data_IF_821849582505
#
_entry.id   IF_821849582505
#
_cell.length_a   1.000
_cell.length_b   1.000
_cell.length_c   1.000
_cell.angle_alpha   90.00
_cell.angle_beta   90.00
_cell.angle_gamma   90.00
#
_symmetry.space_group_name_H-M   'P 1'
#
loop_
_entity.id
_entity.type
_entity.pdbx_description
1 polymer ?
#
# COMPACT_ATOMS: atom_id res chain seq x y z
N UNK A 1 29.11 -13.17 -2.10
CA UNK A 1 27.94 -12.93 -3.26
C UNK A 1 27.47 -11.90 -3.14
N UNK A 2 27.90 -10.61 -3.93
CA UNK A 2 26.99 -9.55 -3.50
C UNK A 2 25.52 -9.74 -4.29
N UNK A 3 24.72 -9.25 -3.82
CA UNK A 3 23.45 -9.17 -4.66
C UNK A 3 23.36 -7.68 -5.11
N UNK A 4 22.80 -7.26 -6.49
CA UNK A 4 22.93 -6.56 -7.50
C UNK A 4 21.87 -5.45 -6.61
N UNK A 5 22.77 -4.26 -6.57
CA UNK A 5 22.16 -2.64 -6.47
C UNK A 5 21.04 -3.15 -7.60
N UNK A 6 19.95 -2.82 -7.36
CA UNK A 6 19.11 -2.75 -8.24
C UNK A 6 18.52 -1.07 -8.35
N UNK A 7 19.60 -0.98 -9.68
CA UNK A 7 19.45 0.75 -9.81
C UNK A 7 17.83 1.02 -9.99
N UNK A 8 17.39 1.86 -9.55
CA UNK A 8 16.45 2.81 -9.55
C UNK A 8 15.47 2.39 -11.35
N UNK A 9 14.91 1.47 -11.26
CA UNK A 9 13.48 0.78 -12.40
C UNK A 9 12.94 1.76 -11.77
N UNK A 10 12.35 3.06 -12.57
CA UNK A 10 11.60 3.85 -13.02
C UNK A 10 10.10 3.91 -11.07
N UNK A 11 10.11 4.89 -10.44
CA UNK A 11 9.71 5.43 -9.20
C UNK A 11 8.80 6.34 -10.30
N UNK A 12 7.13 5.14 -9.54
CA UNK A 12 6.31 6.25 -9.58
C UNK A 12 5.56 6.91 -8.76
N UNK A 13 5.68 6.61 -7.38
CA UNK A 13 5.30 7.23 -6.45
C UNK A 13 5.73 6.98 -5.08
N UNK A 14 5.06 7.71 -3.92
CA UNK A 14 5.39 7.46 -2.89
C UNK A 14 4.06 7.53 -1.91
N UNK A 15 3.72 6.33 -1.08
CA UNK A 15 2.60 6.29 -0.09
C UNK A 15 3.34 6.55 1.16
N UNK A 16 2.56 7.68 1.46
CA UNK A 16 2.78 8.68 2.56
C UNK A 16 1.87 8.49 3.77
N UNK A 17 2.10 7.89 4.65
CA UNK A 17 1.09 8.29 5.41
C UNK A 17 1.04 9.74 6.30
N UNK A 18 -0.61 9.87 6.00
CA UNK A 18 -0.80 11.06 6.37
C UNK A 18 -1.24 11.34 8.25
N UNK A 19 -1.31 10.61 8.38
CA UNK A 19 -1.94 10.34 10.16
C UNK A 19 -1.10 9.27 10.96
N UNK A 20 -1.07 9.61 12.03
CA UNK A 20 -0.27 9.24 12.91
C UNK A 20 -0.62 7.69 13.05
N UNK A 21 -1.65 6.79 12.95
CA UNK A 21 -2.01 5.79 12.91
C UNK A 21 -1.24 5.40 11.55
N UNK A 22 -1.73 5.35 10.77
CA UNK A 22 -0.73 4.95 9.44
C UNK A 22 0.07 4.85 9.44
N UNK A 23 1.20 5.67 9.89
CA UNK A 23 2.83 6.38 10.13
C UNK A 23 3.68 4.99 11.69
N UNK A 24 2.58 5.00 12.09
CA UNK A 24 2.85 3.98 13.51
C UNK A 24 2.57 2.67 12.55
N UNK A 25 1.61 2.51 11.34
CA UNK A 25 1.77 1.10 11.05
C UNK A 25 2.73 0.97 10.18
N UNK A 26 3.67 1.85 9.51
CA UNK A 26 4.40 1.46 8.66
C UNK A 26 5.45 1.57 9.52
N UNK A 27 5.88 1.98 10.48
CA UNK A 27 6.91 2.01 11.47
C UNK A 27 6.87 0.63 12.09
N UNK A 28 5.87 0.05 12.54
CA UNK A 28 5.76 -1.26 13.25
C UNK A 28 6.15 -1.93 12.23
N UNK A 29 5.65 -2.05 10.70
CA UNK A 29 5.92 -2.98 9.56
C UNK A 29 7.28 -3.20 9.42
N UNK A 30 8.47 -2.00 9.51
CA UNK A 30 9.78 -1.87 9.62
C UNK A 30 10.56 -2.41 10.86
N UNK A 31 9.64 -2.51 11.76
CA UNK A 31 10.34 -3.15 13.24
C UNK A 31 10.47 -4.46 13.13
N UNK A 32 9.21 -4.88 12.54
CA UNK A 32 8.57 -6.47 12.86
C UNK A 32 9.17 -7.35 11.59
N UNK A 33 9.25 -6.38 10.52
CA UNK A 33 9.06 -6.77 9.33
C UNK A 33 10.27 -7.78 8.70
N UNK A 34 9.58 -8.89 8.10
CA UNK A 34 10.63 -9.93 7.13
C UNK A 34 11.58 -8.88 6.09
N UNK A 35 12.47 -9.23 5.71
CA UNK A 35 13.20 -8.03 4.45
C UNK A 35 12.81 -8.02 3.32
N UNK A 36 11.52 -8.48 2.95
CA UNK A 36 10.47 -8.95 2.08
C UNK A 36 10.12 -7.57 2.01
N UNK A 37 8.99 -7.08 3.24
CA UNK A 37 8.04 -6.01 3.16
C UNK A 37 9.08 -4.00 3.59
N UNK A 38 9.90 -4.42 4.17
CA UNK A 38 10.98 -3.40 4.14
C UNK A 38 11.85 -2.77 3.43
N UNK A 39 12.02 -3.77 2.14
CA UNK A 39 12.25 -3.29 0.96
C UNK A 39 11.64 -2.60 0.22
N UNK A 40 9.80 -2.28 0.29
CA UNK A 40 9.03 -1.41 0.31
C UNK A 40 9.27 -0.02 1.25
N UNK A 41 9.36 -0.23 2.19
CA UNK A 41 9.89 1.39 2.98
C UNK A 41 10.89 1.60 2.64
N UNK A 42 10.85 3.22 2.16
CA UNK A 42 11.86 3.82 2.04
C UNK A 42 11.69 5.35 2.99
N UNK A 43 12.48 6.36 2.88
CA UNK A 43 12.26 7.61 3.91
C UNK A 43 12.15 9.03 2.63
N UNK A 44 11.27 10.01 2.51
CA UNK A 44 11.41 11.14 1.82
C UNK A 44 11.40 12.43 2.82
N UNK A 45 11.51 13.31 2.14
CA UNK A 45 11.47 15.08 2.94
C UNK A 45 9.55 14.89 2.73
N UNK A 46 8.86 14.88 3.89
CA UNK A 46 7.50 15.47 3.17
C UNK A 46 7.10 16.43 4.59
N UNK A 47 6.78 17.58 4.11
CA UNK A 47 6.27 19.06 5.20
C UNK A 47 7.69 19.48 6.19
N UNK A 48 8.51 19.08 5.48
CA UNK A 48 9.95 19.44 6.67
C UNK A 48 10.17 18.34 7.02
N UNK A 49 10.14 16.89 7.37
CA UNK A 49 10.37 15.98 8.39
C UNK A 49 10.84 14.94 7.38
N UNK A 50 11.42 14.39 7.64
CA UNK A 50 11.64 13.00 6.98
C UNK A 50 10.85 11.86 7.27
N UNK A 51 10.11 10.99 6.83
CA UNK A 51 9.31 10.41 6.79
C UNK A 51 8.84 9.14 6.04
N UNK A 52 8.75 8.29 6.69
CA UNK A 52 9.33 6.68 5.99
C UNK A 52 7.25 6.67 5.34
N UNK A 53 7.55 6.06 4.17
CA UNK A 53 6.61 6.35 3.41
C UNK A 53 6.86 4.28 2.64
N UNK A 54 5.43 3.76 1.98
CA UNK A 54 5.51 2.79 0.72
C UNK A 54 6.50 3.84 -0.86
N UNK A 55 7.21 2.47 -0.72
CA UNK A 55 8.00 3.32 -2.49
C UNK A 55 7.22 2.33 -3.51
N UNK A 56 6.30 2.72 -4.45
CA UNK A 56 6.08 2.09 -5.61
C UNK A 56 6.69 2.43 -6.91
N UNK A 57 7.56 1.54 -7.04
CA UNK A 57 8.40 1.13 -8.29
C UNK A 57 8.36 0.04 -8.88
N UNK A 58 8.53 0.47 -10.30
CA UNK A 58 8.33 -0.64 -11.39
C UNK A 58 9.16 -1.91 -11.84
N UNK A 59 10.39 -2.02 -10.68
CA UNK A 59 11.54 -2.58 -10.12
C UNK A 59 10.96 -3.47 -9.12
N UNK A 60 10.32 -3.06 -8.39
CA UNK A 60 9.71 -3.75 -7.30
C UNK A 60 8.24 -4.21 -7.66
N UNK A 61 7.97 -4.09 -8.66
CA UNK A 61 6.40 -5.32 -9.04
C UNK A 61 7.02 -6.57 -8.77
N UNK A 62 5.89 -7.40 -7.62
CA UNK A 62 5.61 -8.27 -8.10
C UNK A 62 5.19 -9.36 -8.81
N UNK A 63 5.87 -10.82 -9.37
CA UNK A 63 5.15 -11.38 -10.20
C UNK A 63 3.59 -11.16 -10.58
N UNK A 64 2.69 -10.55 -11.29
CA UNK A 64 1.25 -10.24 -11.01
C UNK A 64 0.81 -9.28 -11.05
N UNK A 65 1.82 -7.76 -11.26
CA UNK A 65 1.64 -6.34 -11.72
C UNK A 65 1.07 -5.50 -10.76
N UNK A 66 1.07 -6.08 -9.50
CA UNK A 66 -0.03 -5.48 -8.52
C UNK A 66 0.87 -5.72 -7.02
N UNK A 67 0.70 -4.30 -6.29
CA UNK A 67 1.37 -4.55 -4.74
C UNK A 67 -0.14 -4.64 -3.72
N UNK A 68 -0.25 -5.33 -3.15
CA UNK A 68 -1.42 -5.69 -2.32
C UNK A 68 -0.97 -5.35 -0.84
N UNK A 69 -1.50 -4.34 -0.28
CA UNK A 69 -2.03 -4.01 1.24
C UNK A 69 -2.81 -4.16 1.82
N UNK A 70 -2.76 -4.91 3.30
CA UNK A 70 -3.53 -4.94 3.75
C UNK A 70 -2.39 -5.33 5.51
N UNK A 71 -3.67 -5.95 6.56
CA UNK A 71 -2.46 -6.82 7.70
C UNK A 71 -1.68 -7.90 7.53
N UNK A 72 -1.93 -8.64 6.19
CA UNK A 72 -1.61 -9.85 6.13
C UNK A 72 -2.33 -10.81 6.98
N UNK A 73 -2.05 -11.84 6.56
CA UNK A 73 -2.44 -13.39 6.72
C UNK A 73 -1.17 -14.35 7.58
N UNK A 74 -1.70 -14.66 8.48
CA UNK A 74 -0.52 -15.33 9.18
C UNK A 74 -0.41 -17.11 8.62
N UNK A 75 0.52 -17.67 8.67
CA UNK A 75 1.35 -18.77 8.20
C UNK A 75 0.87 -18.67 6.25
N UNK A 76 0.88 -17.52 5.79
CA UNK A 76 1.10 -17.59 3.89
C UNK A 76 2.45 -16.77 4.12
N UNK A 77 3.39 -17.13 2.92
CA UNK A 77 4.49 -16.74 2.66
C UNK A 77 4.42 -15.31 2.64
N UNK A 78 5.25 -14.24 3.24
CA UNK A 78 4.96 -12.97 3.33
C UNK A 78 3.85 -12.61 3.34
N UNK A 79 3.15 -12.77 4.41
CA UNK A 79 1.84 -12.67 4.79
C UNK A 79 0.88 -12.62 3.83
N UNK A 80 0.69 -12.62 2.28
CA UNK A 80 0.17 -12.58 1.02
C UNK A 80 0.19 -10.81 0.97
N UNK A 81 1.06 -9.92 1.19
CA UNK A 81 1.37 -8.28 0.74
C UNK A 81 2.15 -8.12 0.79
N UNK A 82 2.42 -7.26 -0.58
CA UNK A 82 4.12 -6.26 -0.33
C UNK A 82 4.01 -5.20 0.47
N UNK A 83 2.45 -4.44 0.91
CA UNK A 83 2.42 -3.22 2.04
C UNK A 83 1.54 -4.02 3.16
N UNK A 84 2.36 -4.41 3.94
CA UNK A 84 2.24 -4.95 4.91
C UNK A 84 1.82 -3.89 6.30
N UNK A 85 0.60 -3.48 6.34
CA UNK A 85 -0.11 -2.73 7.80
C UNK A 85 0.07 -3.08 9.07
N UNK A 86 1.13 -2.95 9.97
CA UNK A 86 0.80 -3.51 11.17
C UNK A 86 0.32 -3.00 12.31
N UNK A 87 -1.48 -3.00 12.06
CA UNK A 87 -2.05 -2.63 13.30
C UNK A 87 -2.35 -3.12 14.15
N UNK A 88 -3.35 -2.93 14.47
CA UNK A 88 -4.37 -3.95 16.02
C UNK A 88 -5.96 -3.85 15.63
N UNK A 89 -5.82 -2.82 14.21
CA UNK A 89 -7.34 -2.50 13.98
C UNK A 89 -8.07 -3.28 12.91
N UNK A 90 -9.10 -3.87 13.31
CA UNK A 90 -9.58 -4.81 12.50
C UNK A 90 -11.09 -4.29 11.15
N UNK A 91 -10.40 -3.37 11.19
CA UNK A 91 -11.31 -2.57 9.79
C UNK A 91 -10.58 -2.40 8.64
N UNK A 92 -8.96 -3.74 8.78
CA UNK A 92 -8.18 -3.48 8.08
C UNK A 92 -8.13 -5.00 7.43
N UNK A 93 -8.11 -5.70 6.17
CA UNK A 93 -8.36 -7.21 6.10
C UNK A 93 -6.39 -7.34 5.90
N UNK A 94 -6.71 -8.51 5.99
CA UNK A 94 -5.30 -9.43 5.72
C UNK A 94 -5.06 -8.88 4.13
N UNK A 95 -5.76 -9.09 3.42
CA UNK A 95 -5.49 -8.61 1.92
C UNK A 95 -6.57 -7.40 1.72
N UNK A 96 -6.29 -6.07 2.09
CA UNK A 96 -7.96 -5.27 2.09
C UNK A 96 -7.76 -4.48 0.77
N UNK A 97 -6.75 -4.01 -0.15
CA UNK A 97 -6.66 -3.42 -1.49
C UNK A 97 -5.29 -4.11 -1.97
N UNK A 98 -5.46 -3.96 -3.75
CA UNK A 98 -3.90 -3.72 -4.37
C UNK A 98 -4.16 -2.20 -5.51
N UNK A 99 -3.03 -2.22 -5.85
CA UNK A 99 -2.45 -1.15 -6.08
C UNK A 99 -1.64 -1.86 -7.79
N UNK A 100 -1.88 -1.29 -9.03
CA UNK A 100 -1.43 -1.59 -10.15
C UNK A 100 -1.91 -1.59 -11.20
N UNK A 101 -1.81 -1.82 -12.50
CA UNK A 101 -1.98 -1.61 -13.55
C UNK A 101 -2.75 -2.23 -14.53
N UNK A 102 -3.81 -1.92 -15.04
CA UNK A 102 -4.95 -2.26 -16.14
C UNK A 102 -3.94 -2.54 -17.26
N UNK A 103 -4.29 -3.79 -18.18
CA UNK A 103 -3.59 -4.17 -19.58
C UNK A 103 -4.54 -3.32 -20.47
N UNK A 104 -5.92 -2.94 -20.02
CA UNK A 104 -7.51 -2.50 -20.55
C UNK A 104 -6.86 -1.03 -20.78
N UNK A 105 -6.32 -0.05 -19.66
CA UNK A 105 -6.23 0.99 -19.41
C UNK A 105 -5.21 1.80 -18.39
N UNK A 106 -4.92 2.79 -19.37
CA UNK A 106 -3.17 3.51 -19.09
C UNK A 106 -3.58 4.29 -17.42
N UNK A 107 -2.87 3.63 -16.81
CA UNK A 107 -2.71 4.01 -15.67
C UNK A 107 -2.36 3.32 -14.23
N UNK A 108 -2.80 4.08 -13.18
CA UNK A 108 -2.43 3.29 -11.76
C UNK A 108 -3.78 3.20 -11.13
N UNK A 109 -3.67 1.84 -10.99
CA UNK A 109 -5.46 1.96 -10.33
C UNK A 109 -5.43 1.21 -9.12
N UNK A 110 -6.54 1.61 -8.00
CA UNK A 110 -7.16 0.92 -6.70
C UNK A 110 -8.01 -0.04 -7.20
N UNK A 111 -7.65 -1.10 -6.80
CA UNK A 111 -8.70 -2.28 -6.95
C UNK A 111 -9.14 -3.12 -5.39
N UNK A 112 -10.05 -2.55 -4.72
CA UNK A 112 -10.28 -3.46 -3.92
C UNK A 112 -10.62 -5.10 -3.66
N UNK A 113 -10.02 -5.65 -3.07
CA UNK A 113 -9.89 -7.25 -3.59
C UNK A 113 -10.08 -7.93 -1.89
N UNK A 114 -11.37 -6.94 -0.99
CA UNK A 114 -11.83 -7.69 0.00
C UNK A 114 -13.03 -8.41 -0.39
N UNK A 115 -13.83 -9.45 0.13
CA UNK A 115 -15.36 -9.96 0.02
C UNK A 115 -15.88 -9.19 1.28
N UNK A 116 -15.30 -8.93 2.56
CA UNK A 116 -15.91 -8.16 3.73
C UNK A 116 -16.82 -6.84 3.59
N UNK A 117 -16.81 -6.54 2.73
CA UNK A 117 -17.23 -5.01 2.35
C UNK A 117 -16.54 -4.06 3.15
N UNK A 118 -15.15 -4.09 3.34
CA UNK A 118 -14.22 -2.84 4.29
C UNK A 118 -14.14 -1.62 2.80
N UNK A 119 -14.35 -0.96 2.88
CA UNK A 119 -14.34 0.49 1.96
C UNK A 119 -12.85 0.99 1.67
N UNK A 120 -12.39 0.63 0.73
CA UNK A 120 -11.19 2.13 0.46
C UNK A 120 -11.52 3.25 0.08
N UNK A 121 -11.27 4.50 0.44
CA UNK A 121 -11.82 5.55 -0.42
C UNK A 121 -10.33 6.72 -1.01
N UNK A 122 -10.46 6.98 -2.79
CA UNK A 122 -10.06 7.87 -3.22
C UNK A 122 -10.09 8.84 -3.10
N UNK A 123 -9.58 10.09 -2.18
CA UNK A 123 -10.02 11.84 -1.81
C UNK A 123 -11.21 11.85 -1.05
N UNK A 124 -11.83 10.83 -0.11
CA UNK A 124 -12.97 10.34 0.69
C UNK A 124 -14.28 10.19 -0.23
N UNK A 125 -14.31 9.74 -1.38
CA UNK A 125 -15.28 9.05 -2.54
C UNK A 125 -14.84 7.54 -2.13
N UNK A 126 -16.18 7.00 -1.82
CA UNK A 126 -15.82 5.38 -2.31
C UNK A 126 -15.61 4.50 -3.17
N UNK A 127 -14.75 4.06 -3.18
CA UNK A 127 -14.18 2.89 -4.59
C UNK A 127 -15.24 2.03 -4.50
N UNK A 128 -16.35 2.02 -5.18
CA UNK A 128 -17.41 1.25 -5.76
C UNK A 128 -16.93 0.58 -6.31
N UNK A 129 -16.92 -0.81 -5.58
CA UNK A 129 -16.64 -2.11 -6.19
C UNK A 129 -16.09 -2.00 -7.66
N UNK A 130 -14.80 -1.79 -7.82
CA UNK A 130 -14.57 -1.52 -9.13
C UNK A 130 -12.54 -1.09 -9.55
N UNK A 131 -11.86 -1.06 -10.64
CA UNK A 131 -11.09 -0.33 -10.46
C UNK A 131 -11.18 1.10 -10.65
N UNK A 132 -10.29 1.59 -9.81
CA UNK A 132 -10.70 3.44 -9.67
C UNK A 132 -9.25 3.64 -10.53
N UNK A 133 -9.20 4.49 -11.16
CA UNK A 133 -8.01 5.26 -11.44
C UNK A 133 -7.76 6.01 -10.77
N UNK A 134 -6.32 6.03 -9.74
CA UNK A 134 -5.97 7.04 -9.19
C UNK A 134 -5.27 8.46 -9.88
N UNK A 135 -5.70 9.43 -9.47
CA UNK A 135 -4.99 10.55 -10.25
C UNK A 135 -3.70 11.03 -9.95
N UNK A 136 -2.96 11.75 -10.70
CA UNK A 136 -1.82 12.23 -9.84
C UNK A 136 -1.79 13.43 -8.13
N UNK A 137 -1.14 12.92 -7.22
CA UNK A 137 -1.45 14.04 -5.81
C UNK A 137 -2.77 13.34 -5.17
N UNK A 138 -2.91 12.05 -5.06
CA UNK A 138 -4.38 11.52 -4.64
C UNK A 138 -4.11 10.87 -3.11
N UNK A 139 -5.02 10.64 -2.09
CA UNK A 139 -4.86 10.50 -0.63
C UNK A 139 -5.74 9.40 -1.04
N UNK A 140 -5.20 8.27 -0.46
CA UNK A 140 -6.30 7.30 -0.61
C UNK A 140 -6.49 6.24 0.78
N UNK A 141 -7.73 6.49 1.38
CA UNK A 141 -7.85 5.75 2.04
C UNK A 141 -8.32 4.11 2.76
N UNK A 142 -7.77 3.77 3.72
CA UNK A 142 -7.59 2.33 3.60
C UNK A 142 -8.18 1.71 5.30
N UNK A 143 -9.40 1.09 5.71
CA UNK A 143 -9.91 0.71 6.47
C UNK A 143 -11.31 1.50 7.38
N UNK A 144 -11.32 2.70 7.16
CA UNK A 144 -12.26 3.84 7.14
C UNK A 144 -13.06 3.55 6.38
N UNK A 145 -14.52 3.25 6.30
CA UNK A 145 -15.43 3.81 5.76
C UNK A 145 -16.18 4.99 6.56
N UNK A 146 -16.33 6.47 5.66
CA UNK A 146 -17.00 7.21 6.21
C UNK A 146 -18.89 6.68 6.91
N UNK A 147 -18.72 5.85 7.57
CA UNK A 147 -19.97 5.92 8.38
C UNK A 147 -20.30 7.37 8.65
N UNK A 148 -21.14 8.12 8.10
CA UNK A 148 -21.80 9.10 8.47
C UNK A 148 -22.65 9.16 10.07
N UNK A 149 -21.56 9.96 11.26
CA UNK A 149 -22.29 9.58 12.55
C UNK A 149 -24.04 9.69 12.66
#
# INVERSE_FOLDING_TARGET
>A
MAMPTYMNLFMLGHLVPVNRPALSAILKSREQGSKYHSDYITEIEYCGDKTPCFELALGGLPEGVRWRIGRGCDGIEHAGVEFLLRTHDSGIAGVHASLGFSARDPGLFLMELNDQKLVCTVNGRDSCHGNQIIPLENTILIGDSLKEP
#
